data_IF_064103347846
#
_entry.id   IF_064103347846
#
_cell.length_a   1.000
_cell.length_b   1.000
_cell.length_c   1.000
_cell.angle_alpha   90.00
_cell.angle_beta   90.00
_cell.angle_gamma   90.00
#
_symmetry.space_group_name_H-M   'P 1'
#
loop_
_entity.id
_entity.type
_entity.pdbx_description
1 polymer ?
#
# COMPACT_ATOMS: atom_id res chain seq x y z
N UNK A 1 17.29 14.09 -10.10
CA UNK A 1 16.12 14.24 -10.48
C UNK A 1 15.41 12.94 -10.22
N UNK A 2 13.34 13.06 -9.79
CA UNK A 2 13.16 11.66 -9.28
C UNK A 2 12.68 11.26 -10.30
N UNK A 3 11.80 9.88 -10.31
CA UNK A 3 12.09 8.66 -11.33
C UNK A 3 10.19 9.49 -11.69
N UNK A 4 9.58 9.53 -10.99
CA UNK A 4 8.00 10.39 -11.27
C UNK A 4 8.44 12.38 -12.27
N UNK A 5 9.10 12.67 -11.84
CA UNK A 5 9.68 13.98 -12.72
C UNK A 5 9.77 13.75 -14.17
N UNK A 6 11.10 12.50 -13.87
CA UNK A 6 11.63 11.97 -15.22
C UNK A 6 10.84 11.51 -16.57
N UNK A 7 9.59 10.64 -15.32
CA UNK A 7 8.51 10.08 -16.48
C UNK A 7 7.78 11.37 -16.67
N UNK A 8 7.08 11.73 -16.47
CA UNK A 8 6.73 13.50 -16.43
C UNK A 8 6.89 13.92 -17.60
N UNK A 9 8.35 14.53 -17.42
CA UNK A 9 8.74 14.81 -18.67
C UNK A 9 8.91 14.27 -20.00
N UNK A 10 9.02 13.04 -19.71
CA UNK A 10 9.50 12.45 -20.67
C UNK A 10 7.98 12.24 -21.75
N UNK A 11 6.99 11.86 -20.88
CA UNK A 11 5.44 11.73 -21.17
C UNK A 11 5.10 13.19 -21.95
N UNK A 12 5.39 14.02 -21.32
CA UNK A 12 5.29 16.19 -21.91
C UNK A 12 6.13 16.24 -23.41
N UNK A 13 7.45 15.46 -23.44
CA UNK A 13 8.46 15.73 -25.04
C UNK A 13 8.17 14.68 -25.90
N UNK A 14 7.68 13.47 -25.11
CA UNK A 14 7.61 12.62 -26.55
C UNK A 14 5.97 11.92 -26.77
N UNK A 15 5.35 11.24 -25.39
CA UNK A 15 4.08 10.52 -25.03
C UNK A 15 3.21 11.79 -25.60
N UNK A 16 2.62 12.98 -25.21
CA UNK A 16 1.67 13.63 -25.33
C UNK A 16 1.74 14.06 -26.90
N UNK A 17 2.81 15.03 -27.68
CA UNK A 17 3.18 14.54 -29.20
C UNK A 17 2.72 13.38 -30.08
N UNK A 18 3.13 12.43 -29.40
CA UNK A 18 2.52 10.87 -30.09
C UNK A 18 1.19 11.05 -30.35
N UNK A 19 0.31 10.94 -28.72
CA UNK A 19 -1.18 10.19 -28.93
C UNK A 19 -1.66 11.50 -29.66
N UNK A 20 -1.24 12.66 -29.91
CA UNK A 20 -2.05 13.97 -30.20
C UNK A 20 -1.83 13.70 -32.02
N UNK A 21 -0.82 13.64 -32.49
CA UNK A 21 -0.34 13.19 -33.80
C UNK A 21 -0.57 11.78 -34.45
N UNK A 22 -0.68 11.25 -33.73
CA UNK A 22 -0.92 9.42 -34.52
C UNK A 22 -1.95 8.42 -34.27
N UNK A 23 -2.94 9.44 -32.66
CA UNK A 23 -3.59 8.67 -32.37
C UNK A 23 -4.89 9.64 -31.53
N UNK A 24 -5.40 11.14 -32.35
CA UNK A 24 -5.93 11.75 -32.24
C UNK A 24 -7.42 11.18 -31.47
N UNK A 25 -8.04 10.01 -32.04
CA UNK A 25 -8.98 9.60 -31.71
C UNK A 25 -9.11 8.87 -30.43
N UNK A 26 -8.17 8.96 -29.67
CA UNK A 26 -7.87 7.97 -28.65
C UNK A 26 -7.44 9.28 -27.22
N UNK A 27 -7.24 9.83 -28.04
CA UNK A 27 -6.25 11.25 -26.61
C UNK A 27 -7.51 11.67 -25.78
N UNK A 28 -8.37 11.63 -25.99
CA UNK A 28 -9.23 11.87 -25.02
C UNK A 28 -9.34 10.37 -24.34
N UNK A 29 -9.58 9.37 -24.46
CA UNK A 29 -9.88 8.45 -23.74
C UNK A 29 -8.86 7.50 -22.97
N UNK A 30 -7.40 7.66 -23.40
CA UNK A 30 -6.55 6.83 -22.31
C UNK A 30 -5.76 7.92 -21.30
N UNK A 31 -5.99 7.20 -20.10
CA UNK A 31 -5.11 7.99 -19.44
C UNK A 31 -3.65 7.52 -19.20
N UNK A 32 -3.35 8.77 -18.84
CA UNK A 32 -1.34 8.22 -18.90
C UNK A 32 -1.08 8.91 -17.45
N UNK A 33 0.13 8.16 -16.86
CA UNK A 33 0.52 8.18 -15.58
C UNK A 33 2.48 7.44 -15.04
N UNK A 34 2.60 7.86 -14.18
CA UNK A 34 3.83 6.40 -13.84
C UNK A 34 3.00 5.91 -12.08
N UNK A 35 2.23 5.39 -12.04
CA UNK A 35 1.86 4.40 -10.95
C UNK A 35 1.72 3.15 -10.87
N UNK A 36 2.08 2.31 -9.60
CA UNK A 36 2.09 0.71 -9.52
C UNK A 36 3.50 0.35 -8.85
N UNK A 37 3.68 -0.39 -8.88
CA UNK A 37 5.59 -0.49 -8.36
C UNK A 37 6.56 0.30 -8.58
N UNK A 38 7.31 0.34 -8.16
CA UNK A 38 8.85 0.96 -7.98
C UNK A 38 8.84 2.02 -6.45
N UNK A 39 9.87 2.22 -6.51
CA UNK A 39 10.32 3.11 -5.18
C UNK A 39 9.89 4.51 -6.01
N UNK A 40 10.06 4.73 -7.21
CA UNK A 40 9.42 6.24 -7.69
C UNK A 40 7.86 6.24 -7.46
N UNK A 41 7.07 5.44 -7.99
CA UNK A 41 5.60 5.25 -7.69
C UNK A 41 5.17 5.94 -6.41
N UNK A 42 6.48 5.64 -5.30
CA UNK A 42 5.80 5.87 -3.73
C UNK A 42 6.78 7.44 -3.67
N UNK A 43 7.96 7.68 -4.26
CA UNK A 43 8.91 8.69 -4.58
C UNK A 43 9.77 8.65 -3.37
N UNK A 44 10.09 6.98 -3.15
CA UNK A 44 11.21 6.63 -2.64
C UNK A 44 12.83 6.52 -3.01
N UNK A 45 12.54 6.97 -4.60
CA UNK A 45 13.75 6.73 -5.63
C UNK A 45 14.87 7.19 -4.87
N UNK A 46 16.16 7.12 -4.78
CA UNK A 46 17.40 7.10 -4.09
C UNK A 46 18.23 6.89 -5.18
N UNK A 47 19.47 7.29 -4.70
CA UNK A 47 20.79 6.62 -5.68
C UNK A 47 20.44 5.00 -6.01
N UNK A 48 20.25 4.29 -4.76
CA UNK A 48 20.42 2.79 -4.85
C UNK A 48 19.18 2.40 -5.62
N UNK A 49 18.28 2.97 -5.73
CA UNK A 49 17.20 2.61 -6.28
C UNK A 49 17.04 2.63 -7.90
N UNK A 50 18.30 3.45 -8.33
CA UNK A 50 18.63 3.32 -9.98
C UNK A 50 19.11 2.42 -10.66
N UNK A 51 19.77 1.27 -9.83
CA UNK A 51 20.26 0.12 -10.44
C UNK A 51 18.73 -0.76 -11.12
N UNK A 52 18.04 -0.62 -10.85
CA UNK A 52 17.09 -1.53 -10.89
C UNK A 52 15.38 -0.51 -11.44
N UNK A 53 14.87 -0.57 -12.51
CA UNK A 53 14.03 -0.31 -13.14
C UNK A 53 13.75 1.57 -13.49
N UNK A 54 14.65 2.32 -13.05
CA UNK A 54 14.50 3.36 -13.38
C UNK A 54 15.05 3.93 -14.47
N UNK A 55 14.39 4.09 -15.39
CA UNK A 55 14.33 4.46 -16.48
C UNK A 55 13.01 5.72 -17.45
N UNK A 56 13.65 6.28 -18.05
CA UNK A 56 12.90 7.44 -19.18
C UNK A 56 11.19 6.57 -19.35
N UNK A 57 9.98 6.51 -18.80
CA UNK A 57 9.09 5.67 -19.04
C UNK A 57 7.90 6.13 -18.58
N UNK A 58 6.43 5.51 -19.00
CA UNK A 58 5.29 5.94 -18.46
C UNK A 58 4.11 5.17 -18.50
N UNK A 59 3.15 4.89 -17.80
CA UNK A 59 1.71 4.29 -18.33
C UNK A 59 0.90 4.61 -19.16
N UNK A 60 0.47 3.70 -20.12
CA UNK A 60 -0.56 4.13 -20.87
C UNK A 60 -2.49 3.32 -20.86
N UNK A 61 -2.63 4.27 -19.66
CA UNK A 61 -3.97 2.55 -19.20
C UNK A 61 -5.76 3.13 -20.27
N UNK A 62 -5.38 1.76 -21.40
CA UNK A 62 -6.54 1.89 -22.10
C UNK A 62 -7.77 1.56 -21.70
N UNK A 63 -8.81 1.75 -22.62
CA UNK A 63 -10.73 0.66 -21.78
C UNK A 63 -10.10 -0.18 -22.56
N UNK A 64 -10.68 -1.41 -21.29
CA UNK A 64 -10.45 -2.87 -21.24
C UNK A 64 -10.84 -3.33 -22.64
N UNK A 65 -11.99 -2.81 -23.54
CA UNK A 65 -12.86 -3.07 -24.61
C UNK A 65 -11.87 -2.63 -25.97
N UNK A 66 -10.91 -2.07 -25.97
CA UNK A 66 -9.95 -1.91 -26.56
C UNK A 66 -9.74 -2.60 -27.89
N UNK A 67 -9.65 -2.89 -29.25
CA UNK A 67 -9.45 -3.62 -30.36
C UNK A 67 -7.87 -3.80 -30.34
N UNK A 68 -7.42 -5.19 -30.18
CA UNK A 68 -6.22 -5.79 -30.47
C UNK A 68 -5.30 -5.06 -31.89
N UNK A 69 -5.72 -4.65 -32.61
CA UNK A 69 -5.02 -3.67 -34.07
C UNK A 69 -4.38 -2.45 -33.04
N UNK A 70 -5.70 -1.63 -32.52
CA UNK A 70 -4.51 -0.46 -31.89
C UNK A 70 -4.21 -0.38 -30.86
N UNK A 71 -4.33 -1.75 -30.43
CA UNK A 71 -3.76 -1.54 -28.96
C UNK A 71 -2.16 -2.12 -29.67
N UNK A 72 -1.87 -2.62 -30.31
CA UNK A 72 -0.72 -3.11 -30.81
C UNK A 72 -0.19 -2.06 -31.77
N UNK A 73 -1.33 -0.71 -32.34
CA UNK A 73 -0.12 0.44 -32.70
C UNK A 73 -0.09 1.40 -31.56
N UNK A 74 -0.54 1.01 -30.63
CA UNK A 74 0.10 2.09 -29.52
C UNK A 74 1.18 1.60 -28.79
N UNK A 75 1.01 0.12 -28.75
CA UNK A 75 2.61 -0.46 -28.17
C UNK A 75 4.03 -0.15 -29.12
N UNK A 76 3.69 -0.24 -30.62
CA UNK A 76 4.40 0.11 -31.37
C UNK A 76 5.16 1.39 -31.58
N UNK A 77 4.20 2.38 -31.59
CA UNK A 77 4.27 4.18 -31.23
C UNK A 77 5.31 3.99 -30.01
N UNK A 78 5.07 3.62 -29.24
CA UNK A 78 5.21 3.95 -27.66
C UNK A 78 7.07 3.05 -27.40
N UNK A 79 7.39 2.18 -28.50
CA UNK A 79 8.19 1.20 -28.83
C UNK A 79 8.85 2.42 -29.25
N UNK A 80 9.09 3.06 -30.52
CA UNK A 80 9.86 4.01 -31.25
C UNK A 80 10.48 5.11 -30.15
N UNK A 81 9.72 5.44 -29.47
CA UNK A 81 10.39 6.55 -28.54
C UNK A 81 11.67 6.78 -28.03
N UNK A 82 12.29 8.11 -28.27
CA UNK A 82 13.42 7.84 -27.67
C UNK A 82 13.79 6.81 -26.57
N UNK A 83 15.24 6.23 -27.00
CA UNK A 83 15.73 5.37 -25.71
C UNK A 83 16.63 6.02 -24.13
N UNK A 84 17.08 7.24 -24.75
CA UNK A 84 17.66 8.03 -23.96
C UNK A 84 17.01 9.29 -23.44
N UNK A 85 16.75 9.68 -22.54
CA UNK A 85 16.44 11.21 -21.78
C UNK A 85 16.88 11.76 -20.75
N UNK A 86 17.11 13.00 -20.73
CA UNK A 86 18.01 13.26 -19.50
C UNK A 86 19.20 12.67 -19.20
N UNK A 87 19.58 12.08 -19.77
CA UNK A 87 21.04 11.21 -19.66
C UNK A 87 20.35 10.01 -18.98
N UNK A 88 19.95 9.29 -19.01
CA UNK A 88 18.98 8.22 -18.42
C UNK A 88 18.42 7.11 -19.83
N UNK A 89 18.45 5.87 -20.11
CA UNK A 89 18.72 5.13 -21.02
C UNK A 89 17.38 4.17 -20.49
N UNK A 90 16.33 4.24 -21.61
CA UNK A 90 15.36 2.86 -20.96
C UNK A 90 15.89 1.54 -21.25
N UNK A 91 15.63 0.88 -20.40
CA UNK A 91 15.88 -0.61 -20.24
C UNK A 91 15.58 -1.48 -21.13
N UNK A 92 16.26 -2.53 -21.39
CA UNK A 92 15.90 -3.48 -21.93
C UNK A 92 15.27 -4.10 -21.52
N UNK A 93 13.34 -5.04 -22.39
CA UNK A 93 12.22 -5.53 -21.12
C UNK A 93 12.95 -6.67 -20.71
N UNK A 94 12.76 -6.93 -19.69
CA UNK A 94 12.91 -8.71 -19.15
C UNK A 94 12.07 -9.37 -19.45
N UNK A 95 12.57 -10.43 -20.21
CA UNK A 95 11.82 -11.69 -20.52
C UNK A 95 11.12 -12.31 -19.59
N UNK A 96 11.25 -11.84 -18.01
CA UNK A 96 10.60 -12.31 -16.75
C UNK A 96 10.61 -10.85 -16.01
N UNK A 97 9.21 -10.58 -15.87
CA UNK A 97 8.47 -9.71 -15.50
C UNK A 97 7.96 -8.96 -16.14
N UNK A 98 7.58 -8.80 -17.48
CA UNK A 98 6.97 -8.35 -18.50
C UNK A 98 7.10 -6.59 -18.40
N UNK A 99 6.35 -5.13 -18.93
CA UNK A 99 7.22 -4.17 -18.64
C UNK A 99 6.43 -3.58 -17.65
N UNK A 100 6.60 -2.65 -16.73
CA UNK A 100 6.15 -1.89 -16.05
C UNK A 100 5.47 -0.68 -16.86
N UNK A 101 5.92 -0.09 -17.81
CA UNK A 101 5.58 0.68 -18.78
C UNK A 101 4.92 0.48 -19.90
N UNK A 102 4.17 1.31 -20.67
CA UNK A 102 3.76 1.32 -22.04
C UNK A 102 2.41 1.20 -21.99
N UNK A 103 1.55 0.22 -23.11
CA UNK A 103 0.19 0.03 -23.16
C UNK A 103 -0.19 -0.74 -22.19
N UNK A 104 -1.46 -0.59 -20.90
CA UNK A 104 -2.45 -1.04 -20.04
C UNK A 104 -3.92 -1.11 -20.41
N UNK A 105 -3.99 -2.44 -20.07
CA UNK A 105 -5.80 -2.43 -20.07
C UNK A 105 -5.83 -1.85 -18.41
N UNK A 106 -6.92 -0.78 -18.28
CA UNK A 106 -7.27 -0.12 -17.02
C UNK A 106 -7.73 -1.60 -15.93
N UNK A 107 -8.80 -2.24 -16.82
CA UNK A 107 -8.97 -3.57 -15.92
C UNK A 107 -7.75 -4.60 -15.37
N UNK A 108 -6.95 -4.58 -16.45
CA UNK A 108 -6.00 -5.32 -16.29
C UNK A 108 -4.93 -5.05 -15.23
N UNK A 109 -4.65 -3.61 -15.20
CA UNK A 109 -3.73 -2.68 -13.89
C UNK A 109 -4.45 -3.08 -12.59
N UNK A 110 -5.44 -2.86 -12.37
CA UNK A 110 -6.03 -3.01 -10.72
C UNK A 110 -6.33 -4.47 -10.74
N UNK A 111 -6.85 -5.81 -11.89
CA UNK A 111 -6.71 -6.98 -11.39
C UNK A 111 -5.11 -7.45 -10.68
N UNK A 112 -4.23 -6.86 -11.56
CA UNK A 112 -2.97 -7.18 -11.16
C UNK A 112 -2.44 -6.97 -9.69
N UNK A 113 -3.09 -6.46 -9.09
CA UNK A 113 -3.01 -5.13 -8.10
C UNK A 113 -3.61 -5.30 -6.61
N UNK A 114 -5.30 -5.49 -7.13
CA UNK A 114 -6.25 -5.54 -5.95
C UNK A 114 -6.71 -7.02 -5.90
N UNK A 115 -6.91 -7.96 -7.34
CA UNK A 115 -7.34 -9.09 -7.74
C UNK A 115 -8.60 -8.84 -8.54
N UNK A 116 -9.30 -7.66 -8.60
CA UNK A 116 -10.56 -6.89 -9.19
C UNK A 116 -10.16 -6.46 -10.25
N UNK A 117 -10.69 -6.03 -11.45
CA UNK A 117 -10.35 -5.31 -12.53
C UNK A 117 -11.15 -3.62 -12.59
N UNK A 118 -11.24 -3.39 -11.16
CA UNK A 118 -11.69 -2.19 -10.95
C UNK A 118 -11.94 -1.65 -9.24
N UNK A 119 -13.42 -1.18 -8.76
CA UNK A 119 -13.91 -1.16 -7.77
C UNK A 119 -14.34 -2.35 -7.06
N UNK A 120 -14.11 -2.83 -5.52
CA UNK A 120 -15.06 -3.66 -5.48
C UNK A 120 -16.15 -3.73 -4.77
N UNK A 121 -17.04 -4.29 -5.04
CA UNK A 121 -18.71 -4.20 -5.14
C UNK A 121 -19.16 -4.76 -3.78
N UNK A 122 -18.13 -5.77 -2.85
CA UNK A 122 -18.86 -6.13 -1.66
C UNK A 122 -18.05 -6.37 -0.57
N UNK A 123 -18.07 -6.13 0.36
CA UNK A 123 -17.40 -6.20 1.43
C UNK A 123 -16.18 -7.73 1.74
N UNK A 124 -16.35 -8.68 1.43
CA UNK A 124 -15.71 -9.56 1.28
C UNK A 124 -14.46 -9.31 -0.02
N UNK A 125 -15.09 -9.04 -0.77
CA UNK A 125 -13.89 -8.61 -2.41
C UNK A 125 -12.87 -7.29 -1.30
N UNK A 126 -13.37 -6.56 -1.05
CA UNK A 126 -12.71 -5.35 -0.23
C UNK A 126 -11.83 -6.37 0.87
N UNK A 127 -12.37 -7.11 1.88
CA UNK A 127 -11.52 -7.67 2.81
C UNK A 127 -10.55 -8.41 1.95
N UNK A 128 -10.54 -8.95 1.06
CA UNK A 128 -9.62 -10.03 -0.02
C UNK A 128 -8.14 -9.19 -0.02
N UNK A 129 -8.42 -7.85 -0.81
CA UNK A 129 -7.29 -6.86 -0.83
C UNK A 129 -6.33 -7.10 -0.16
N UNK A 130 -4.97 -7.34 -0.59
CA UNK A 130 -3.75 -6.85 0.27
C UNK A 130 -3.85 -5.22 0.60
N UNK A 131 -3.30 -5.06 1.86
CA UNK A 131 -2.98 -3.40 1.81
C UNK A 131 -2.04 -2.61 0.93
N UNK A 132 -0.79 -3.82 0.58
CA UNK A 132 0.04 -3.16 -0.36
C UNK A 132 -0.50 -3.24 -2.11
N UNK A 133 -1.41 -4.09 -2.08
CA UNK A 133 -1.56 -4.16 -3.33
C UNK A 133 -2.61 -3.02 -3.53
N UNK A 134 -3.04 -2.39 -2.56
CA UNK A 134 -4.27 -1.01 -2.63
C UNK A 134 -3.24 -0.10 -2.56
N UNK A 135 -2.40 0.51 -1.97
CA UNK A 135 -1.05 1.08 -2.09
C UNK A 135 -0.44 1.15 -2.99
N UNK A 136 -0.29 0.44 -4.00
CA UNK A 136 0.72 0.00 -5.44
C UNK A 136 -0.50 0.13 -6.42
N UNK A 137 -1.96 0.13 -6.30
CA UNK A 137 -2.68 0.64 -7.10
C UNK A 137 -3.47 2.05 -7.19
N UNK A 138 -3.00 2.46 -5.97
CA UNK A 138 -2.97 4.13 -6.00
C UNK A 138 -2.35 4.87 -5.76
N UNK A 139 -0.40 4.91 -5.75
CA UNK A 139 0.37 5.87 -5.36
C UNK A 139 0.50 6.19 -6.85
N UNK A 140 1.93 7.13 -6.61
CA UNK A 140 2.28 7.47 -8.26
C UNK A 140 1.65 9.23 -8.52
N UNK A 141 1.77 9.24 -9.92
CA UNK A 141 0.86 10.33 -10.25
C UNK A 141 0.73 9.98 -11.71
N UNK A 142 -1.02 10.39 -11.57
CA UNK A 142 -1.62 10.36 -13.15
C UNK A 142 -1.38 11.98 -13.99
N UNK A 143 -0.67 11.79 -15.01
CA UNK A 143 -0.32 13.18 -16.24
C UNK A 143 -1.07 13.57 -16.50
N UNK A 144 -2.25 12.83 -16.82
CA UNK A 144 -3.57 12.90 -17.47
C UNK A 144 -4.42 11.71 -18.05
N UNK A 145 -6.22 12.68 -17.63
CA UNK A 145 -6.96 11.47 -17.70
C UNK A 145 -8.26 12.43 -17.98
N UNK A 146 -8.34 12.83 -19.38
CA UNK A 146 -9.35 13.38 -19.45
C UNK A 146 -10.78 12.77 -19.80
N UNK A 147 -10.83 11.38 -19.59
CA UNK A 147 -12.02 11.20 -19.14
C UNK A 147 -12.49 10.87 -17.97
N UNK A 148 -11.61 10.71 -17.02
CA UNK A 148 -11.82 10.75 -15.87
C UNK A 148 -11.91 9.58 -15.12
N UNK A 149 -11.91 8.34 -15.88
CA UNK A 149 -12.26 6.65 -15.49
C UNK A 149 -11.22 6.12 -14.61
N UNK A 150 -10.12 6.70 -15.04
CA UNK A 150 -9.18 5.81 -14.25
C UNK A 150 -9.07 6.28 -12.72
N UNK A 151 -9.10 7.88 -12.92
CA UNK A 151 -8.65 8.69 -11.76
C UNK A 151 -10.32 8.82 -10.85
N UNK A 152 -11.30 7.75 -11.18
CA UNK A 152 -12.40 7.76 -10.58
C UNK A 152 -12.29 6.53 -9.83
N UNK A 153 -12.00 5.43 -10.63
CA UNK A 153 -11.66 4.33 -9.50
C UNK A 153 -10.94 4.18 -8.79
N UNK A 154 -9.63 4.88 -8.65
CA UNK A 154 -8.35 5.58 -7.89
C UNK A 154 -8.96 5.94 -6.71
N UNK A 155 -9.50 7.28 -7.11
CA UNK A 155 -9.99 7.67 -5.59
C UNK A 155 -11.11 7.25 -4.96
N UNK A 156 -12.23 5.62 -5.76
CA UNK A 156 -13.27 5.40 -5.18
C UNK A 156 -12.27 3.88 -4.19
N UNK A 157 -11.01 3.98 -5.25
CA UNK A 157 -9.95 2.66 -3.69
C UNK A 157 -9.45 3.58 -2.80
N UNK A 158 -9.17 4.59 -2.47
CA UNK A 158 -8.71 5.45 -1.47
C UNK A 158 -9.89 5.76 -1.01
N UNK A 159 -10.96 5.78 -1.29
CA UNK A 159 -12.42 5.59 -0.01
C UNK A 159 -12.63 4.67 0.40
N UNK A 160 -12.06 3.68 0.92
CA UNK A 160 -12.39 2.19 1.58
C UNK A 160 -13.43 2.61 2.53
N UNK A 161 -14.58 1.33 2.41
CA UNK A 161 -15.35 1.74 3.14
C UNK A 161 -14.92 1.92 4.60
N UNK A 162 -16.32 2.53 5.31
CA UNK A 162 -15.42 2.57 7.12
C UNK A 162 -15.93 1.00 7.86
N UNK A 163 -16.98 0.45 7.27
CA UNK A 163 -17.47 -0.88 7.93
C UNK A 163 -15.32 -1.80 7.35
N UNK A 164 -15.63 -1.54 6.66
CA UNK A 164 -13.87 -2.77 5.83
C UNK A 164 -13.14 -2.43 6.76
N UNK A 165 -12.66 -0.78 6.85
CA UNK A 165 -11.91 -0.21 7.61
C UNK A 165 -12.04 -0.50 9.36
N UNK A 166 -12.77 -0.32 9.84
CA UNK A 166 -13.08 -1.36 11.27
C UNK A 166 -12.52 -2.48 11.14
N UNK A 167 -13.20 -3.49 9.98
CA UNK A 167 -13.18 -4.89 10.39
C UNK A 167 -11.90 -5.34 10.31
N UNK A 168 -11.31 -4.54 9.27
CA UNK A 168 -9.31 -4.68 9.15
C UNK A 168 -8.58 -4.31 10.31
N UNK A 169 -9.17 -3.35 11.12
CA UNK A 169 -8.21 -2.42 12.36
C UNK A 169 -8.71 -3.32 13.37
N UNK A 170 -10.07 -3.68 13.85
CA UNK A 170 -10.34 -5.21 14.87
C UNK A 170 -9.47 -5.70 14.42
N UNK A 171 -9.00 -6.79 13.63
CA UNK A 171 -8.19 -7.43 13.15
C UNK A 171 -6.61 -7.75 13.76
N UNK A 172 -6.46 -6.16 13.54
CA UNK A 172 -4.68 -6.41 13.26
C UNK A 172 -5.16 -5.61 15.14
N UNK A 173 -6.10 -5.42 15.47
CA UNK A 173 -5.65 -5.22 17.38
C UNK A 173 -5.74 -6.30 17.95
N UNK A 174 -6.32 -7.61 17.35
CA UNK A 174 -6.55 -8.64 17.83
C UNK A 174 -4.90 -9.43 18.03
N UNK A 175 -4.47 -9.10 17.11
CA UNK A 175 -2.95 -9.42 16.23
C UNK A 175 -2.25 -9.41 17.17
N UNK A 176 -2.25 -7.83 17.66
CA UNK A 176 -1.37 -6.62 18.75
C UNK A 176 -1.15 -7.27 20.01
N UNK A 177 -2.71 -7.51 20.37
CA UNK A 177 -2.61 -8.27 21.69
C UNK A 177 -2.30 -9.92 21.73
N UNK A 178 -2.42 -10.50 21.16
CA UNK A 178 -2.27 -11.50 20.77
C UNK A 178 -0.23 -12.09 20.44
N UNK A 179 0.09 -11.01 19.78
CA UNK A 179 1.17 -11.54 19.73
C UNK A 179 2.00 -10.22 20.49
N UNK A 180 1.77 -9.32 21.01
CA UNK A 180 2.58 -8.56 21.72
C UNK A 180 2.63 -9.00 23.07
N UNK A 181 1.10 -8.41 23.47
CA UNK A 181 0.79 -8.16 25.07
C UNK A 181 0.58 -9.71 25.83
N UNK A 182 0.24 -10.99 25.08
CA UNK A 182 0.36 -11.68 25.91
C UNK A 182 1.27 -13.11 25.26
N UNK A 183 1.91 -13.27 23.78
CA UNK A 183 2.84 -14.05 23.69
C UNK A 183 4.19 -13.90 23.51
N UNK A 184 4.32 -12.65 23.43
CA UNK A 184 6.00 -11.89 23.70
C UNK A 184 6.70 -12.30 24.99
N UNK A 185 5.82 -12.01 26.04
CA UNK A 185 6.46 -12.09 27.30
C UNK A 185 6.65 -13.86 27.92
N UNK A 186 5.53 -14.49 27.62
CA UNK A 186 5.65 -15.77 27.44
C UNK A 186 6.62 -16.82 26.87
N UNK A 187 6.41 -16.30 25.50
CA UNK A 187 7.87 -17.17 25.13
C UNK A 187 9.17 -16.91 25.53
N UNK A 188 9.47 -15.31 26.10
CA UNK A 188 10.86 -15.42 27.00
C UNK A 188 10.46 -16.08 28.67
N UNK A 189 9.35 -16.51 29.31
CA UNK A 189 9.64 -16.82 30.10
C UNK A 189 10.12 -18.48 30.09
N UNK A 190 9.10 -19.04 28.78
CA UNK A 190 10.08 -20.24 28.59
C UNK A 190 11.32 -20.35 27.87
N UNK A 191 12.29 -19.34 27.70
CA UNK A 191 13.42 -19.23 27.51
C UNK A 191 13.31 -19.87 25.78
N UNK A 192 12.04 -19.38 24.89
CA UNK A 192 11.91 -19.55 23.52
C UNK A 192 12.34 -18.10 23.04
N UNK A 193 13.46 -17.78 23.01
CA UNK A 193 14.03 -16.38 22.40
C UNK A 193 14.04 -16.36 20.88
N UNK A 194 13.84 -17.20 19.95
CA UNK A 194 13.31 -17.24 18.52
C UNK A 194 11.63 -16.97 18.23
N UNK A 195 11.20 -17.65 19.07
CA UNK A 195 9.29 -17.25 19.46
C UNK A 195 9.20 -16.14 19.85
N UNK A 196 9.90 -15.89 20.42
CA UNK A 196 9.54 -14.20 20.93
C UNK A 196 10.50 -13.06 20.22
N UNK A 197 11.16 -13.33 19.01
CA UNK A 197 11.71 -12.52 18.25
C UNK A 197 10.14 -12.63 16.79
N UNK A 198 9.46 -13.95 17.03
CA UNK A 198 8.29 -13.95 15.56
C UNK A 198 7.74 -13.25 16.46
N UNK A 199 7.12 -13.33 17.63
CA UNK A 199 6.17 -12.24 18.17
C UNK A 199 6.21 -11.10 18.29
N UNK A 200 7.31 -10.23 18.41
CA UNK A 200 7.79 -9.29 17.89
C UNK A 200 7.30 -8.59 17.00
N UNK A 201 8.04 -9.18 16.00
CA UNK A 201 7.75 -9.23 14.09
C UNK A 201 6.51 -9.11 13.91
N UNK A 202 4.98 -9.92 14.30
CA UNK A 202 3.88 -9.93 14.42
C UNK A 202 3.06 -8.85 14.93
N UNK A 203 3.86 -8.37 15.80
CA UNK A 203 3.38 -7.43 16.81
C UNK A 203 3.42 -5.85 15.91
N UNK A 204 4.95 -5.94 15.72
CA UNK A 204 5.26 -4.85 14.52
C UNK A 204 4.31 -4.47 13.01
N UNK A 205 4.44 -5.83 12.87
CA UNK A 205 3.66 -6.00 11.24
C UNK A 205 2.51 -5.48 11.91
N UNK A 206 1.53 -6.05 12.38
CA UNK A 206 0.29 -5.23 12.89
C UNK A 206 -0.11 -4.32 13.41
N UNK A 207 0.54 -3.33 14.03
CA UNK A 207 1.00 -2.33 14.87
C UNK A 207 1.23 -1.02 13.53
N UNK A 208 1.47 -1.39 12.89
CA UNK A 208 2.08 -0.67 11.46
C UNK A 208 0.96 -0.41 10.70
N UNK A 209 0.28 -1.55 10.54
CA UNK A 209 -0.91 -1.50 9.64
C UNK A 209 -2.18 -0.83 10.56
N UNK A 210 -2.34 -1.35 11.42
CA UNK A 210 -2.92 -0.59 12.45
C UNK A 210 -3.32 1.04 12.35
N UNK A 211 -1.77 1.79 12.61
CA UNK A 211 -1.12 2.71 12.23
C UNK A 211 -1.68 3.39 10.82
N UNK A 212 -1.83 2.62 10.23
CA UNK A 212 -2.31 2.87 8.41
C UNK A 212 -3.63 3.14 8.29
N UNK A 213 -4.41 1.98 9.24
CA UNK A 213 -5.78 2.20 9.04
C UNK A 213 -6.34 3.35 9.72
N UNK A 214 -5.77 3.73 10.80
CA UNK A 214 -5.91 5.45 11.46
C UNK A 214 -5.77 6.13 10.88
N UNK A 215 -4.85 6.24 10.21
CA UNK A 215 -4.31 7.22 8.75
C UNK A 215 -5.54 7.63 8.06
N UNK A 216 -6.04 6.43 7.75
CA UNK A 216 -7.43 6.13 6.64
C UNK A 216 -6.15 6.37 5.01
N UNK A 217 -5.02 5.55 5.32
CA UNK A 217 -3.90 5.53 4.36
C UNK A 217 -3.89 3.91 3.82
N UNK A 218 -4.03 3.85 2.57
CA UNK A 218 -3.19 2.60 2.59
C UNK A 218 -1.56 2.24 2.92
N UNK A 219 -1.37 0.81 3.32
CA UNK A 219 0.08 0.51 4.17
C UNK A 219 0.75 0.01 2.87
N UNK A 220 1.65 0.90 2.26
CA UNK A 220 2.78 0.02 1.38
C UNK A 220 3.14 -1.64 1.74
N UNK A 221 4.06 -1.78 0.95
CA UNK A 221 4.76 -3.34 1.37
C UNK A 221 6.32 -3.40 2.11
N UNK A 222 6.15 -4.07 2.94
CA UNK A 222 7.02 -4.01 3.89
C UNK A 222 8.22 -3.34 3.64
N UNK A 223 8.93 -3.42 2.82
CA UNK A 223 10.30 -2.42 2.29
C UNK A 223 10.14 -1.00 2.20
N UNK A 224 9.02 -0.58 2.22
CA UNK A 224 8.82 0.78 2.22
C UNK A 224 7.86 1.20 3.34
N UNK A 225 7.25 0.24 4.50
CA UNK A 225 6.35 0.79 5.00
C UNK A 225 6.92 1.50 6.70
N UNK A 226 8.46 1.27 6.92
CA UNK A 226 8.47 2.17 8.38
C UNK A 226 8.94 3.90 7.73
N UNK A 227 9.68 3.30 6.30
CA UNK A 227 9.76 5.25 6.02
C UNK A 227 8.10 5.77 5.44
N UNK A 228 7.40 4.96 5.19
CA UNK A 228 6.36 5.81 5.02
C UNK A 228 5.40 5.81 6.48
N UNK A 229 5.74 5.03 7.11
CA UNK A 229 4.90 4.98 8.75
C UNK A 229 5.52 6.44 9.20
N UNK A 230 6.83 6.38 8.97
CA UNK A 230 7.84 8.10 9.63
C UNK A 230 6.73 9.30 8.92
N UNK A 231 6.00 9.15 7.67
CA UNK A 231 5.09 10.22 7.06
C UNK A 231 4.05 10.51 7.64
N UNK A 232 3.46 9.76 7.97
CA UNK A 232 2.22 9.81 8.45
C UNK A 232 1.50 10.93 9.77
N UNK A 233 0.57 11.53 9.27
CA UNK A 233 0.45 12.76 10.62
C UNK A 233 0.11 12.08 12.10
N UNK A 234 -0.69 11.18 12.48
CA UNK A 234 -0.70 9.98 13.44
C UNK A 234 0.17 8.83 13.75
N UNK A 235 1.09 8.97 15.20
CA UNK A 235 1.82 7.95 15.26
C UNK A 235 3.16 7.56 14.63
N UNK A 236 3.62 8.69 13.82
CA UNK A 236 4.38 8.37 13.11
C UNK A 236 5.92 8.62 13.99
N UNK A 237 5.85 8.78 15.38
CA UNK A 237 6.44 8.87 16.35
C UNK A 237 6.84 7.43 17.07
N UNK A 238 6.23 6.29 16.75
CA UNK A 238 6.03 4.31 17.13
C UNK A 238 6.84 3.95 15.90
N UNK A 239 8.13 4.76 14.89
CA UNK A 239 8.85 4.46 14.49
C UNK A 239 10.30 3.58 14.79
N UNK A 240 10.65 4.55 15.60
CA UNK A 240 11.58 4.07 16.32
C UNK A 240 11.47 3.07 17.63
N UNK A 241 10.62 2.98 18.03
CA UNK A 241 9.89 2.16 19.11
C UNK A 241 10.00 0.62 18.35
N UNK A 242 9.01 0.65 17.25
CA UNK A 242 8.87 -0.36 16.58
C UNK A 242 10.33 -1.27 15.79
N UNK A 243 11.23 -0.30 15.17
CA UNK A 243 12.28 -0.82 14.28
C UNK A 243 13.27 -1.17 15.83
N UNK A 244 13.36 -0.73 17.17
CA UNK A 244 13.62 -1.44 18.05
C UNK A 244 13.30 -2.74 18.74
N UNK A 245 12.22 -2.88 18.52
CA UNK A 245 11.37 -3.84 18.55
C UNK A 245 12.23 -5.63 18.10
N UNK A 246 11.93 -4.92 16.58
CA UNK A 246 12.88 -6.25 15.58
C UNK A 246 14.16 -6.07 15.43
N UNK A 247 14.84 -5.12 15.37
CA UNK A 247 16.64 -4.95 15.99
C UNK A 247 17.16 -5.27 16.47
N UNK A 248 16.63 -5.65 17.99
CA UNK A 248 17.08 -5.84 19.04
C UNK A 248 16.77 -7.67 19.55
N UNK A 249 17.97 -8.06 20.41
CA UNK A 249 17.77 -8.97 20.76
C UNK A 249 17.03 -9.38 21.73
N UNK A 250 17.01 -10.61 22.62
CA UNK A 250 16.07 -11.11 23.24
C UNK A 250 16.80 -11.86 24.59
N UNK A 251 18.00 -10.54 24.80
CA UNK A 251 18.16 -11.13 26.06
C UNK A 251 17.52 -10.95 27.42
N UNK A 252 18.35 -11.18 28.54
CA UNK A 252 17.75 -10.81 29.81
C UNK A 252 17.22 -9.36 30.39
N UNK A 253 18.28 -8.39 30.13
CA UNK A 253 17.94 -7.29 30.15
C UNK A 253 16.86 -6.56 29.04
N UNK A 254 17.31 -6.73 27.62
CA UNK A 254 16.56 -6.39 26.76
C UNK A 254 15.29 -6.58 26.37
N UNK A 255 14.86 -8.03 26.63
CA UNK A 255 13.39 -8.66 26.47
C UNK A 255 12.12 -7.85 27.98
N UNK A 256 12.70 -7.39 28.67
CA UNK A 256 11.96 -6.14 29.61
C UNK A 256 11.56 -4.93 29.50
N UNK A 257 12.72 -4.41 28.57
CA UNK A 257 12.71 -3.31 27.82
C UNK A 257 11.29 -3.23 26.81
N UNK A 258 11.67 -4.39 26.01
CA UNK A 258 10.51 -4.64 24.85
C UNK A 258 9.32 -4.93 25.40
N UNK A 259 9.02 -5.66 26.29
CA UNK A 259 7.60 -5.82 26.98
C UNK A 259 6.82 -4.40 27.44
N UNK A 260 7.81 -3.21 28.01
CA UNK A 260 7.34 -2.29 28.55
C UNK A 260 6.84 -1.44 27.34
N UNK A 261 8.12 -1.32 26.07
CA UNK A 261 7.69 -0.86 24.22
C UNK A 261 6.05 -1.56 24.39
N UNK A 262 6.11 -2.81 24.45
CA UNK A 262 4.78 -3.28 23.60
C UNK A 262 3.73 -2.47 23.89
N UNK A 263 3.99 -2.96 25.47
CA UNK A 263 2.81 -1.88 26.77
C UNK A 263 3.01 -0.01 26.52
N UNK A 264 3.52 0.68 25.96
CA UNK A 264 3.56 1.79 25.99
C UNK A 264 3.03 2.13 24.36
N UNK A 265 3.09 0.90 23.41
CA UNK A 265 2.48 1.51 21.83
C UNK A 265 1.32 0.81 21.99
N UNK A 266 0.95 0.05 22.97
CA UNK A 266 -0.55 -0.64 22.68
C UNK A 266 -1.34 0.90 23.44
N UNK A 267 -0.98 1.55 24.61
CA UNK A 267 -0.96 2.81 25.02
C UNK A 267 -1.60 3.94 23.91
N UNK A 268 -0.42 3.93 23.20
CA UNK A 268 -0.42 5.63 22.64
C UNK A 268 -1.74 4.93 21.30
N UNK A 269 -1.69 3.60 21.12
CA UNK A 269 -2.63 3.26 19.77
C UNK A 269 -4.40 3.44 20.39
N UNK A 270 -4.31 2.65 21.54
CA UNK A 270 -5.58 2.89 22.65
C UNK A 270 -5.92 4.40 22.89
N UNK A 271 -5.33 5.72 23.04
CA UNK A 271 -5.17 7.04 22.56
C UNK A 271 -6.21 7.40 21.71
N UNK A 272 -5.03 6.87 20.72
CA UNK A 272 -5.86 7.48 19.06
C UNK A 272 -7.15 6.81 19.28
N UNK A 273 -7.51 5.51 19.53
CA UNK A 273 -9.04 5.00 19.29
C UNK A 273 -9.66 5.49 19.90
N UNK A 274 -9.88 6.27 21.44
CA UNK A 274 -10.45 7.03 21.45
C UNK A 274 -10.44 8.14 21.06
N UNK A 275 -9.09 9.02 20.80
CA UNK A 275 -9.14 10.58 20.26
C UNK A 275 -10.04 10.55 18.75
N UNK A 276 -10.46 9.18 17.86
CA UNK A 276 -11.50 8.77 16.88
C UNK A 276 -12.72 8.73 17.17
N UNK A 277 -13.12 8.43 18.51
CA UNK A 277 -14.38 7.62 19.11
C UNK A 277 -14.47 6.41 18.39
N UNK A 278 -13.42 5.36 18.16
CA UNK A 278 -13.35 4.26 17.85
C UNK A 278 -13.74 3.30 18.60
N UNK A 279 -13.51 3.60 19.81
CA UNK A 279 -13.65 2.40 21.36
C UNK A 279 -14.64 3.25 22.29
N UNK A 280 -14.96 2.28 23.05
CA UNK A 280 -15.58 2.55 24.68
C UNK A 280 -14.96 1.71 25.61
N UNK A 281 -13.80 0.51 25.20
CA UNK A 281 -13.42 0.19 26.16
C UNK A 281 -12.29 1.22 26.98
N UNK A 282 -12.61 0.75 28.44
CA UNK A 282 -11.30 1.44 29.44
C UNK A 282 -10.55 0.85 30.23
N UNK A 283 -10.08 -0.30 29.55
CA UNK A 283 -8.45 -1.05 29.70
C UNK A 283 -7.50 -0.60 29.22
N UNK A 284 -6.33 -1.21 29.20
CA UNK A 284 -5.12 -1.40 28.97
C UNK A 284 -4.60 -2.41 27.23
N UNK A 285 -5.63 -3.40 27.67
CA UNK A 285 -5.94 -4.51 26.97
C UNK A 285 -6.63 -4.14 25.32
N UNK A 286 -5.56 -4.31 24.16
CA UNK A 286 -5.97 -3.93 23.24
C UNK A 286 -6.97 -5.12 22.18
N UNK A 287 -7.04 -6.12 23.53
CA UNK A 287 -8.33 -7.47 22.36
C UNK A 287 -9.72 -6.44 22.96
N UNK A 288 -9.85 -5.90 24.36
CA UNK A 288 -10.97 -5.29 24.58
C UNK A 288 -11.52 -4.07 23.63
N UNK A 289 -10.54 -3.38 22.99
CA UNK A 289 -10.83 -2.38 22.30
C UNK A 289 -11.04 -3.13 20.66
N UNK A 290 -10.58 -3.95 20.66
CA UNK A 290 -10.56 -4.89 19.23
C UNK A 290 -11.87 -5.29 19.02
N UNK A 291 -12.40 -5.82 20.17
CA UNK A 291 -14.34 -6.16 19.85
C UNK A 291 -15.04 -4.71 20.01
N UNK A 292 -14.36 -3.94 20.43
CA UNK A 292 -15.36 -2.45 20.96
C UNK A 292 -15.99 -1.75 19.57
N UNK A 293 -14.13 -1.86 18.81
CA UNK A 293 -14.11 -1.44 17.47
C UNK A 293 -14.89 -2.40 16.21
N UNK A 294 -14.60 -3.46 16.75
CA UNK A 294 -15.48 -4.45 15.72
C UNK A 294 -17.39 -4.25 15.91
N UNK A 295 -18.26 -3.72 17.45
CA UNK A 295 -19.21 -3.85 17.28
C UNK A 295 -19.57 -2.11 16.68
N UNK A 296 -18.68 -1.12 16.59
CA UNK A 296 -19.16 -0.31 15.54
C UNK A 296 -19.28 -0.26 13.82
N UNK A 297 -19.44 -1.81 13.52
CA UNK A 297 -19.77 -1.90 12.11
C UNK A 297 -21.20 -2.08 12.37
N UNK A 298 -21.66 -1.23 11.11
CA UNK A 298 -23.18 -0.81 10.55
C UNK A 298 -23.41 -2.26 10.11
N UNK A 299 -22.52 -2.86 9.12
CA UNK A 299 -23.47 -4.05 8.60
C UNK A 299 -23.03 -5.15 9.16
N UNK A 300 -24.69 -5.98 9.32
CA UNK A 300 -24.79 -7.06 10.74
C UNK A 300 -23.94 -8.23 9.93
N UNK A 301 -23.69 -8.49 8.82
CA UNK A 301 -23.13 -9.80 8.48
C UNK A 301 -21.63 -9.34 8.44
N UNK A 302 -21.11 -8.43 8.29
CA UNK A 302 -19.55 -8.10 8.36
C UNK A 302 -19.15 -8.27 10.07
N UNK A 303 -19.85 -7.07 10.36
CA UNK A 303 -19.95 -7.52 12.13
C UNK A 303 -19.95 -8.66 12.73
N UNK A 304 -20.41 -9.68 12.30
CA UNK A 304 -20.85 -11.21 13.26
C UNK A 304 -19.85 -12.13 12.52
N UNK A 305 -18.62 -12.00 10.88
CA UNK A 305 -17.63 -12.36 10.99
C UNK A 305 -17.15 -12.67 12.05
N UNK A 306 -16.07 -13.71 12.08
CA UNK A 306 -14.87 -13.82 13.13
C UNK A 306 -13.84 -12.17 12.90
N UNK A 307 -13.79 -11.83 13.99
CA UNK A 307 -13.05 -10.49 14.00
C UNK A 307 -11.80 -10.54 13.39
N UNK A 308 -10.92 -11.48 13.19
CA UNK A 308 -9.92 -11.95 12.28
C UNK A 308 -10.07 -12.23 10.81
N UNK A 309 -11.23 -12.26 10.42
CA UNK A 309 -11.64 -12.44 8.86
C UNK A 309 -11.30 -11.53 7.97
N UNK A 310 -10.00 -10.58 8.25
CA UNK A 310 -9.58 -9.30 7.24
C UNK A 310 -7.72 -9.44 7.44
N UNK A 311 -7.47 -10.25 8.18
CA UNK A 311 -6.10 -10.57 8.64
C UNK A 311 -5.47 -12.05 8.68
#
# INVERSE_FOLDING_TARGET
MKGLELSKKYYEAFGAPMLRNDFPELEGTIAVGLVGDGSECFGYDDEISRDHDFEPGFCMFVPDDIDSRTEFRLERAYAKLPKTFEGVDRLKISPVGGSRHGVIKTGDFYLGKIGFPGVPRTFEQWLSIPDSGLATATNGEVFRDDSGEFSKIRAALLSMPEDVRLKKLAGHLIMMAQAGQYNYSRCIDHGETGAAQLAAAEFVNHTIKAVFLLNKTPCPFYKWSFRALRELPKLSQLSDSLEFLISSDNDSATSHIKAEIVEDIAGLVIEELKNQSLTEAVCGDLEKHAYSVNDRISDTALRTMHVMAAV
#
